data_IF_208011364020
#
_entry.id   IF_208011364020
#
_cell.length_a   1.000
_cell.length_b   1.000
_cell.length_c   1.000
_cell.angle_alpha   90.00
_cell.angle_beta   90.00
_cell.angle_gamma   90.00
#
_symmetry.space_group_name_H-M   'P 1'
#
loop_
_entity.id
_entity.type
_entity.pdbx_description
1 polymer ?
#
# COMPACT_ATOMS: atom_id res chain seq x y z
N UNK A 1 6.12 -19.59 7.30
CA UNK A 1 4.78 -18.73 7.51
C UNK A 1 3.79 -19.56 6.93
N UNK A 2 2.39 -19.36 8.25
CA UNK A 2 1.33 -20.19 7.72
C UNK A 2 0.46 -19.78 7.06
N UNK A 3 -0.57 -20.25 6.24
CA UNK A 3 -1.48 -19.89 4.88
C UNK A 3 -2.48 -18.55 5.41
N UNK A 4 -2.39 -18.28 6.99
CA UNK A 4 -3.49 -17.83 7.58
C UNK A 4 -2.50 -16.22 7.56
N UNK A 5 -1.73 -16.31 7.89
CA UNK A 5 -0.46 -15.39 8.03
C UNK A 5 -0.09 -14.31 7.11
N UNK A 6 0.37 -15.54 5.88
CA UNK A 6 0.11 -14.89 4.34
C UNK A 6 -0.85 -14.01 3.43
N UNK A 7 -2.03 -14.93 3.81
CA UNK A 7 -3.09 -14.41 3.56
C UNK A 7 -3.31 -12.90 3.87
N UNK A 8 -3.34 -12.81 5.32
CA UNK A 8 -3.26 -11.45 5.93
C UNK A 8 -1.85 -10.33 5.56
N UNK A 9 -1.01 -10.62 5.23
CA UNK A 9 -0.21 -10.05 4.94
C UNK A 9 -0.39 -9.60 3.24
N UNK A 10 -1.19 -10.48 2.24
CA UNK A 10 -1.72 -9.94 1.13
C UNK A 10 -2.43 -9.29 1.13
N UNK A 11 -3.66 -9.21 1.99
CA UNK A 11 -4.03 -8.23 1.81
C UNK A 11 -3.98 -6.97 2.37
N UNK A 12 -3.21 -6.80 3.13
CA UNK A 12 -2.53 -5.70 4.02
C UNK A 12 -1.67 -5.40 3.24
N UNK A 13 -0.81 -5.81 2.12
CA UNK A 13 -0.07 -5.02 1.31
C UNK A 13 -1.06 -4.58 -0.35
N UNK A 14 -2.00 -5.49 -0.76
CA UNK A 14 -3.21 -5.16 -1.58
C UNK A 14 -4.03 -3.91 -1.17
N UNK A 15 -4.02 -3.39 -0.35
CA UNK A 15 -4.19 -2.20 0.54
C UNK A 15 -3.73 -0.99 0.26
N UNK A 16 -2.03 -1.56 1.11
CA UNK A 16 -0.80 -0.55 0.69
C UNK A 16 -0.65 0.07 -1.17
N UNK A 17 -0.80 -1.35 -1.97
CA UNK A 17 -1.07 -0.88 -3.90
C UNK A 17 -1.92 0.26 -3.62
N UNK A 18 -3.28 -0.26 -3.53
CA UNK A 18 -4.21 1.07 -4.09
C UNK A 18 -3.85 2.42 -3.35
N UNK A 19 -3.36 2.51 -2.11
CA UNK A 19 -3.10 3.88 -1.54
C UNK A 19 -2.37 4.22 -2.19
N UNK A 20 -0.97 3.89 -2.68
CA UNK A 20 0.28 4.17 -3.35
C UNK A 20 -0.10 4.27 -5.16
N UNK A 21 -0.77 4.06 -5.43
CA UNK A 21 -1.55 3.90 -6.85
C UNK A 21 -2.31 5.60 -6.85
N UNK A 22 -3.38 5.41 -5.67
CA UNK A 22 -3.94 6.31 -5.41
C UNK A 22 -3.14 8.35 -5.53
N UNK A 23 -1.63 7.71 -5.02
CA UNK A 23 -0.93 8.84 -4.61
C UNK A 23 -0.07 9.43 -5.82
N UNK A 24 -0.12 8.71 -6.07
CA UNK A 24 0.72 8.45 -7.77
C UNK A 24 -0.18 9.30 -8.58
N UNK A 25 -0.90 8.83 -8.77
CA UNK A 25 -1.94 9.80 -9.74
C UNK A 25 -2.09 11.11 -9.46
N UNK A 26 -2.09 11.64 -8.28
CA UNK A 26 -2.05 13.18 -7.99
C UNK A 26 -0.85 13.65 -7.10
N UNK A 27 0.44 12.93 -6.91
CA UNK A 27 1.73 13.14 -6.73
C UNK A 27 1.99 13.73 -8.20
N UNK A 28 2.44 15.16 -8.32
CA UNK A 28 3.30 15.88 -8.95
C UNK A 28 4.62 16.60 -8.43
N UNK A 29 5.63 16.95 -9.07
CA UNK A 29 6.45 17.22 -8.26
C UNK A 29 6.36 18.76 -7.55
N UNK A 30 5.16 19.48 -7.95
CA UNK A 30 4.98 20.45 -7.06
C UNK A 30 3.98 20.59 -5.85
N UNK A 31 3.69 19.10 -6.15
CA UNK A 31 2.48 18.87 -4.78
C UNK A 31 2.68 18.69 -3.46
N UNK A 32 3.27 18.83 -2.00
CA UNK A 32 3.40 18.18 -1.07
C UNK A 32 2.84 17.28 -1.00
N UNK A 33 3.05 15.83 -0.04
CA UNK A 33 2.90 14.82 0.17
C UNK A 33 1.49 14.63 1.20
N UNK A 34 1.79 15.86 2.19
CA UNK A 34 0.37 16.55 3.00
C UNK A 34 -0.70 16.94 2.19
N UNK A 35 -0.76 17.51 1.31
CA UNK A 35 -1.75 18.00 0.56
C UNK A 35 -1.92 16.72 -0.60
N UNK A 36 -1.68 15.90 -1.09
CA UNK A 36 -2.25 14.71 -1.48
C UNK A 36 -3.07 13.70 -0.19
N UNK A 37 -2.45 13.52 0.47
CA UNK A 37 -2.79 12.97 1.64
C UNK A 37 -4.56 13.59 2.54
N UNK A 38 -4.76 14.78 2.42
CA UNK A 38 -5.71 15.42 2.95
C UNK A 38 -6.79 15.59 1.66
N UNK A 39 -6.16 15.95 0.95
CA UNK A 39 -7.31 16.01 -0.52
C UNK A 39 -7.85 14.91 -1.52
N UNK A 40 -6.82 14.25 -1.02
CA UNK A 40 -7.08 12.59 -2.07
C UNK A 40 -7.44 11.57 -1.49
N UNK A 41 -6.03 10.75 -0.07
CA UNK A 41 -6.12 10.01 0.14
C UNK A 41 -7.27 9.79 1.54
N UNK A 42 -6.98 10.50 2.87
CA UNK A 42 -7.87 10.64 3.42
C UNK A 42 -9.24 10.66 3.52
N UNK A 43 -9.67 10.96 2.72
CA UNK A 43 -10.80 10.83 2.15
C UNK A 43 -11.77 9.74 1.43
N UNK A 44 -10.70 8.80 1.19
CA UNK A 44 -11.45 7.62 0.49
C UNK A 44 -10.73 6.27 1.23
N UNK A 45 -9.30 6.82 1.79
CA UNK A 45 -8.63 5.57 2.94
C UNK A 45 -8.77 6.41 4.33
N UNK A 46 -9.12 6.14 5.53
CA UNK A 46 -8.95 6.76 6.54
C UNK A 46 -7.77 6.49 7.37
N UNK A 47 -6.92 6.58 7.03
CA UNK A 47 -5.30 6.14 7.42
C UNK A 47 -4.70 7.75 7.70
N UNK A 48 -4.19 7.54 8.93
CA UNK A 48 -2.81 8.42 9.59
C UNK A 48 -2.06 9.12 8.75
N UNK A 49 -1.49 9.97 8.33
CA UNK A 49 -0.07 10.95 7.63
C UNK A 49 1.01 9.56 7.68
N UNK A 50 1.01 8.71 9.07
CA UNK A 50 2.32 8.30 9.52
C UNK A 50 2.18 7.18 8.46
N UNK A 51 0.81 6.53 8.57
CA UNK A 51 0.55 5.18 7.86
C UNK A 51 0.78 5.54 6.32
N UNK A 52 0.65 6.67 5.33
CA UNK A 52 1.01 7.06 4.22
C UNK A 52 2.29 6.85 4.19
N UNK A 53 3.10 7.48 4.87
CA UNK A 53 4.77 7.54 4.91
C UNK A 53 5.01 5.74 5.06
N UNK A 54 4.73 5.17 5.67
CA UNK A 54 4.89 3.65 5.48
C UNK A 54 4.32 2.78 3.93
N UNK A 55 3.33 2.96 3.91
CA UNK A 55 3.12 2.94 2.59
C UNK A 55 3.91 3.21 1.50
N UNK A 56 4.35 4.86 1.43
CA UNK A 56 5.45 5.10 0.34
C UNK A 56 6.68 4.48 0.87
N UNK A 57 7.06 4.49 1.76
CA UNK A 57 8.50 3.37 2.25
C UNK A 57 8.41 2.08 2.11
N UNK A 58 7.49 1.15 1.92
CA UNK A 58 7.15 -0.25 2.11
C UNK A 58 7.66 -0.30 0.24
N UNK A 59 8.49 -1.45 -0.12
CA UNK A 59 8.19 -1.83 -1.03
C UNK A 59 7.38 -2.60 -1.82
N UNK A 60 6.25 -2.23 -1.78
CA UNK A 60 4.82 -2.75 -1.79
C UNK A 60 4.67 -3.47 -3.23
N UNK A 61 5.00 -3.42 -4.50
CA UNK A 61 4.86 -4.19 -5.35
C UNK A 61 6.15 -5.89 -5.20
N UNK A 62 7.22 -5.07 -5.13
CA UNK A 62 8.31 -6.45 -4.64
C UNK A 62 7.49 -7.24 -3.22
N UNK A 63 7.48 -6.88 -2.47
CA UNK A 63 6.59 -7.50 -1.79
C UNK A 63 5.34 -8.44 -1.60
N UNK A 64 4.60 -7.88 -2.63
CA UNK A 64 3.43 -8.59 -3.30
C UNK A 64 3.86 -9.37 -4.38
N UNK A 65 4.81 -9.20 -4.78
CA UNK A 65 4.71 -10.66 -5.56
C UNK A 65 5.47 -11.83 -4.81
N UNK A 66 6.19 -11.12 -3.98
CA UNK A 66 6.44 -12.30 -3.21
C UNK A 66 6.06 -13.39 -2.66
N UNK A 67 5.08 -12.80 -2.11
CA UNK A 67 3.79 -13.23 -1.18
C UNK A 67 2.76 -13.80 -2.08
N UNK A 68 2.74 -13.84 -3.29
CA UNK A 68 1.73 -14.26 -3.94
C UNK A 68 2.71 -15.39 -4.80
N UNK A 69 3.75 -15.50 -5.18
CA UNK A 69 4.68 -16.83 -5.04
C UNK A 69 4.83 -17.66 -4.18
N UNK A 70 4.97 -16.82 -2.62
CA UNK A 70 5.08 -17.92 -1.46
C UNK A 70 3.40 -18.90 -1.71
N UNK A 71 2.29 -17.83 -1.91
CA UNK A 71 0.56 -18.69 -1.70
C UNK A 71 0.62 -19.36 -2.57
N UNK A 72 1.20 -19.47 -3.90
CA UNK A 72 0.79 -20.55 -5.00
C UNK A 72 1.92 -21.60 -4.71
N UNK A 73 2.66 -21.81 -4.13
CA UNK A 73 3.48 -22.47 -3.78
C UNK A 73 2.61 -23.26 -2.48
N UNK A 74 1.81 -23.00 -1.70
CA UNK A 74 0.87 -23.34 -0.35
C UNK A 74 -0.37 -24.10 -1.20
N UNK A 75 -0.76 -23.69 -2.40
CA UNK A 75 -2.05 -24.40 -2.93
C UNK A 75 -1.49 -25.69 -3.34
#
# INVERSE_FOLDING_TARGET
MTKRVAGSQLNKLRRYKLILDLYNQYKTEDIPVTVVWKKYICPVYPISRTTLYEVLNTPVYKELAKIEATMKDLD
#
